data_IF_141630178181
#
_entry.id   IF_141630178181
#
_cell.length_a   1.000
_cell.length_b   1.000
_cell.length_c   1.000
_cell.angle_alpha   90.00
_cell.angle_beta   90.00
_cell.angle_gamma   90.00
#
_symmetry.space_group_name_H-M   'P 1'
#
loop_
_entity.id
_entity.type
_entity.pdbx_description
1 polymer ?
#
# COMPACT_ATOMS: atom_id res chain seq x y z
N UNK A 1 -14.88 -13.12 -41.65
CA UNK A 1 -14.72 -12.22 -40.99
C UNK A 1 -15.17 -12.03 -39.76
N UNK A 2 -14.33 -11.81 -38.69
CA UNK A 2 -14.95 -12.37 -37.50
C UNK A 2 -15.10 -10.67 -36.78
N UNK A 3 -16.23 -10.18 -36.78
CA UNK A 3 -17.03 -9.38 -36.65
C UNK A 3 -16.93 -8.63 -35.11
N UNK A 4 -15.93 -7.86 -34.81
CA UNK A 4 -15.91 -7.58 -33.27
C UNK A 4 -16.39 -6.61 -33.15
N UNK A 5 -17.80 -7.05 -32.64
CA UNK A 5 -18.75 -6.03 -31.78
C UNK A 5 -18.19 -5.46 -30.53
N UNK A 6 -18.02 -4.10 -30.44
CA UNK A 6 -17.45 -2.85 -29.40
C UNK A 6 -18.58 -2.17 -29.01
N UNK A 7 -19.31 -2.57 -27.59
CA UNK A 7 -20.46 -1.41 -27.16
C UNK A 7 -19.94 -0.47 -27.12
N UNK A 8 -20.94 0.62 -27.59
CA UNK A 8 -20.46 1.69 -27.04
C UNK A 8 -20.51 2.51 -25.71
N UNK A 9 -20.84 1.63 -24.79
CA UNK A 9 -20.91 2.19 -23.47
C UNK A 9 -21.65 0.60 -22.24
N UNK A 10 -20.67 0.67 -21.00
CA UNK A 10 -20.74 -0.06 -20.28
C UNK A 10 -21.55 0.69 -19.37
N UNK A 11 -23.05 0.56 -18.70
CA UNK A 11 -23.05 1.84 -17.90
C UNK A 11 -22.63 2.25 -16.39
N UNK A 12 -21.38 1.52 -16.34
CA UNK A 12 -20.77 1.52 -14.98
C UNK A 12 -19.21 2.15 -15.44
N UNK A 13 -18.72 2.16 -16.40
CA UNK A 13 -17.49 2.58 -16.75
C UNK A 13 -17.15 3.93 -17.87
N UNK A 14 -17.09 5.37 -17.14
CA UNK A 14 -17.13 6.57 -17.92
C UNK A 14 -16.03 6.52 -18.66
N UNK A 15 -14.77 6.02 -18.78
CA UNK A 15 -14.42 6.09 -19.67
C UNK A 15 -13.08 4.78 -20.42
N UNK A 16 -13.37 4.61 -21.78
CA UNK A 16 -12.87 3.34 -21.61
C UNK A 16 -11.71 4.02 -22.85
N UNK A 17 -10.46 3.39 -22.37
CA UNK A 17 -9.28 3.10 -22.57
C UNK A 17 -8.82 2.76 -23.89
N UNK A 18 -8.59 2.41 -25.05
CA UNK A 18 -7.72 1.96 -25.50
C UNK A 18 -6.36 1.43 -25.90
N UNK A 19 -5.83 0.67 -25.29
CA UNK A 19 -4.50 -0.03 -25.24
C UNK A 19 -3.94 -0.95 -25.74
N UNK A 20 -2.95 -0.38 -26.57
CA UNK A 20 -2.68 -1.82 -27.16
C UNK A 20 -1.84 -2.88 -26.38
N UNK A 21 -2.27 -4.41 -26.98
CA UNK A 21 -2.71 -5.53 -26.72
C UNK A 21 -1.02 -6.06 -25.90
N UNK A 22 -0.02 -5.93 -26.55
CA UNK A 22 1.31 -5.96 -25.91
C UNK A 22 1.47 -4.86 -24.41
N UNK A 23 1.14 -3.94 -24.66
CA UNK A 23 1.05 -3.20 -23.14
C UNK A 23 0.68 -3.56 -21.69
N UNK A 24 -0.91 -4.03 -22.50
CA UNK A 24 -1.91 -4.68 -21.41
C UNK A 24 -1.48 -5.98 -21.11
N UNK A 25 -0.74 -6.17 -21.88
CA UNK A 25 -0.25 -8.24 -21.53
C UNK A 25 1.31 -7.47 -20.11
N UNK A 26 2.14 -6.40 -20.61
CA UNK A 26 3.35 -6.03 -19.43
C UNK A 26 2.48 -5.53 -18.25
N UNK A 27 1.38 -4.51 -18.41
CA UNK A 27 0.70 -4.13 -17.42
C UNK A 27 -0.06 -5.40 -16.27
N UNK A 28 -0.24 -6.52 -16.95
CA UNK A 28 -0.90 -7.59 -16.88
C UNK A 28 0.26 -8.47 -15.72
N UNK A 29 1.17 -8.19 -16.37
CA UNK A 29 3.16 -9.29 -15.71
C UNK A 29 2.96 -8.05 -14.62
N UNK A 30 3.46 -7.31 -15.12
CA UNK A 30 3.88 -6.28 -13.94
C UNK A 30 2.67 -6.20 -12.73
N UNK A 31 1.52 -6.53 -12.74
CA UNK A 31 0.09 -6.39 -11.74
C UNK A 31 0.41 -7.90 -11.26
N UNK A 32 0.66 -9.18 -11.75
CA UNK A 32 0.92 -10.20 -11.22
C UNK A 32 2.34 -10.42 -10.15
N UNK A 33 3.35 -9.75 -10.31
CA UNK A 33 4.39 -9.46 -9.94
C UNK A 33 4.55 -8.60 -8.51
N UNK A 34 4.15 -7.21 -9.08
CA UNK A 34 3.77 -6.34 -7.80
C UNK A 34 2.62 -6.82 -6.89
N UNK A 35 1.83 -7.27 -7.48
CA UNK A 35 0.91 -8.00 -5.99
C UNK A 35 1.49 -8.40 -4.83
N UNK A 36 3.19 -8.23 -4.91
CA UNK A 36 4.20 -8.85 -4.06
C UNK A 36 4.67 -7.32 -3.26
N UNK A 37 4.05 -6.33 -3.96
CA UNK A 37 4.44 -5.18 -3.02
C UNK A 37 3.15 -5.47 -1.79
N UNK A 38 3.74 -5.77 -0.90
CA UNK A 38 2.60 -6.14 0.36
C UNK A 38 2.71 -5.02 1.04
N UNK A 39 1.70 -4.34 0.78
CA UNK A 39 1.37 -2.91 1.08
C UNK A 39 0.86 -3.70 2.71
N UNK A 40 1.86 -3.00 3.56
CA UNK A 40 2.02 -3.47 4.98
C UNK A 40 -0.09 -3.46 5.63
N UNK A 41 -0.44 -4.23 5.94
CA UNK A 41 -1.78 -4.29 6.26
C UNK A 41 -1.67 -4.86 7.70
N UNK A 42 -2.02 -3.48 8.50
CA UNK A 42 -1.72 -3.89 10.02
C UNK A 42 -3.26 -4.22 10.30
N UNK A 43 -2.77 -5.79 11.42
CA UNK A 43 -3.23 -5.74 12.25
C UNK A 43 -4.30 -4.83 13.13
N UNK A 44 -5.60 -5.56 13.53
CA UNK A 44 -6.01 -4.38 14.64
C UNK A 44 -5.25 -3.89 15.83
N UNK A 45 -4.25 -4.90 16.69
CA UNK A 45 -3.63 -5.01 17.33
C UNK A 45 -2.63 -3.66 16.74
N UNK A 46 -2.13 -3.74 15.66
CA UNK A 46 -0.95 -2.79 15.41
C UNK A 46 -1.40 -1.64 14.85
N UNK A 47 -2.92 -1.35 14.74
CA UNK A 47 -3.64 0.16 14.55
C UNK A 47 -3.49 0.86 15.81
N UNK A 48 -4.37 -0.42 16.63
CA UNK A 48 -4.30 0.30 18.45
C UNK A 48 -2.50 1.23 18.84
N UNK A 49 -1.93 0.16 18.15
CA UNK A 49 -0.49 0.36 19.21
C UNK A 49 0.06 1.88 18.14
N UNK A 50 -0.47 2.00 17.56
CA UNK A 50 -0.07 3.71 16.66
C UNK A 50 -0.79 4.38 17.33
N UNK A 51 -2.34 4.40 17.18
CA UNK A 51 -2.87 5.17 18.04
C UNK A 51 -2.95 5.41 19.08
N UNK A 52 -2.54 4.84 20.00
CA UNK A 52 -1.83 5.04 21.52
C UNK A 52 -0.38 5.66 21.24
N UNK A 53 0.76 5.50 20.84
CA UNK A 53 1.94 6.11 19.72
C UNK A 53 1.99 7.20 20.14
N UNK A 54 0.64 7.93 19.10
CA UNK A 54 0.15 9.17 18.46
C UNK A 54 -0.15 9.89 19.89
N UNK A 55 -0.75 9.03 20.63
CA UNK A 55 -1.63 10.17 22.32
C UNK A 55 -0.43 10.15 22.82
N UNK A 56 0.75 9.24 22.99
CA UNK A 56 1.64 9.29 24.42
C UNK A 56 2.58 10.30 23.40
N UNK A 57 3.06 10.49 22.61
CA UNK A 57 3.94 11.87 21.61
C UNK A 57 3.14 12.94 21.84
N UNK A 58 2.43 12.83 21.90
CA UNK A 58 1.19 14.10 21.78
C UNK A 58 1.39 14.63 23.34
N UNK A 59 1.70 14.09 24.04
CA UNK A 59 1.81 14.16 25.96
C UNK A 59 3.00 14.41 25.70
N UNK A 60 4.10 13.83 24.94
CA UNK A 60 5.61 13.78 25.35
C UNK A 60 6.31 12.68 26.04
N UNK A 61 4.98 12.09 26.01
CA UNK A 61 5.72 10.13 26.68
C UNK A 61 6.28 9.65 25.20
N UNK A 62 7.29 10.36 25.12
CA UNK A 62 8.04 9.32 24.14
C UNK A 62 9.69 9.47 25.05
N UNK A 63 10.11 8.24 24.41
CA UNK A 63 11.89 7.88 24.78
C UNK A 63 12.75 8.26 23.38
N UNK A 64 13.61 8.67 23.95
CA UNK A 64 14.68 9.73 22.74
C UNK A 64 15.81 8.63 22.56
N UNK A 65 16.05 8.56 21.33
CA UNK A 65 17.56 7.91 21.33
C UNK A 65 18.80 7.56 22.08
N UNK A 66 18.68 8.58 22.87
CA UNK A 66 19.77 8.09 23.58
C UNK A 66 19.63 7.49 24.99
N UNK A 67 18.29 7.80 25.49
CA UNK A 67 17.47 7.24 26.78
C UNK A 67 17.05 5.77 25.87
N UNK A 68 16.84 5.44 24.64
CA UNK A 68 16.84 4.04 24.32
C UNK A 68 18.13 3.05 24.38
N UNK A 69 19.19 3.74 23.45
CA UNK A 69 20.46 3.26 23.69
C UNK A 69 21.03 3.10 25.38
N UNK A 70 20.82 3.68 26.19
CA UNK A 70 21.21 3.61 27.63
C UNK A 70 20.48 2.07 28.01
N UNK A 71 19.12 2.28 28.01
CA UNK A 71 18.11 1.46 28.59
C UNK A 71 18.26 -0.04 28.01
N UNK A 72 18.88 -0.11 26.63
CA UNK A 72 19.12 -1.29 25.84
C UNK A 72 20.77 -1.44 25.81
N UNK A 73 21.60 -1.40 26.74
CA UNK A 73 22.71 -1.70 27.14
C UNK A 73 23.81 -0.85 25.86
N UNK A 74 23.43 -0.23 24.77
CA UNK A 74 24.12 0.31 23.64
C UNK A 74 25.55 1.52 24.50
N UNK A 75 25.50 1.67 25.42
CA UNK A 75 26.36 2.95 25.87
C UNK A 75 27.28 2.33 26.30
N UNK A 76 27.99 1.55 25.67
CA UNK A 76 29.63 0.83 25.62
C UNK A 76 30.58 0.79 24.81
#
# INVERSE_FOLDING_TARGET
>A
MATITIPKGFGAIKELIAVPRTTYAEFLDWQKKTKSVKTFKPTAAEKNALAKARREFARGDYITLPQLKHELGFDR
#
